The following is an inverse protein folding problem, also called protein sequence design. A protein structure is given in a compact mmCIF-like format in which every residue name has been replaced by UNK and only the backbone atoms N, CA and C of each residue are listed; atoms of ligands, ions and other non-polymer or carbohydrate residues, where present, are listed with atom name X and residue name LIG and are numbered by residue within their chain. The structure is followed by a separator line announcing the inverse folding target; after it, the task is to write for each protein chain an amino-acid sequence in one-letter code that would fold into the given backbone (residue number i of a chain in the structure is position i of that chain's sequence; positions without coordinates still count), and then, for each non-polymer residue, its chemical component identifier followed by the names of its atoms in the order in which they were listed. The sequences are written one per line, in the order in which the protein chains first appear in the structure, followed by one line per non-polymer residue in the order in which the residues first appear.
data_IF_275735568951
#
_entry.id   IF_275735568951
#
_cell.length_a   1.000
_cell.length_b   1.000
_cell.length_c   1.000
_cell.angle_alpha   90.00
_cell.angle_beta   90.00
_cell.angle_gamma   90.00
#
_symmetry.space_group_name_H-M   'P 1'
#
loop_
_entity.id
_entity.type
_entity.pdbx_description
1 polymer ?
#
# COMPACT_ATOMS: atom_id res chain seq x y z
N UNK A 1 10.76 8.01 65.07
CA UNK A 1 9.42 8.31 65.26
C UNK A 1 8.70 7.30 64.20
N UNK A 2 7.71 6.84 64.03
CA UNK A 2 6.99 6.81 62.49
C UNK A 2 5.71 7.55 62.65
N UNK A 3 5.80 8.29 61.68
CA UNK A 3 4.57 9.51 61.15
C UNK A 3 3.46 8.47 61.15
N UNK A 4 2.15 9.05 61.83
CA UNK A 4 1.26 7.85 62.01
C UNK A 4 0.03 8.75 61.27
N UNK A 5 -0.73 8.08 61.01
CA UNK A 5 -2.08 8.31 60.13
C UNK A 5 -2.83 9.53 60.82
N UNK A 6 -2.69 9.95 62.46
CA UNK A 6 -3.29 10.94 63.26
C UNK A 6 -2.07 11.60 62.56
N UNK A 7 -0.81 11.91 62.58
CA UNK A 7 0.19 12.97 62.58
C UNK A 7 -0.40 13.35 61.38
N UNK A 8 -0.51 12.69 59.85
CA UNK A 8 -0.97 13.56 58.62
C UNK A 8 -2.58 13.93 58.96
N UNK A 9 -3.41 13.52 59.50
CA UNK A 9 -4.53 14.41 59.50
C UNK A 9 -4.22 15.52 60.46
N UNK A 10 -3.45 16.19 61.41
CA UNK A 10 -2.95 16.73 62.44
C UNK A 10 -2.18 18.03 61.27
N UNK A 11 -1.47 17.54 60.57
CA UNK A 11 -0.40 17.71 59.75
C UNK A 11 -1.55 18.84 58.43
N UNK A 12 -2.48 18.23 57.89
CA UNK A 12 -3.49 18.94 57.31
C UNK A 12 -4.38 20.04 57.35
N UNK A 13 -5.18 19.49 58.94
CA UNK A 13 -5.85 20.73 59.60
C UNK A 13 -4.82 21.69 60.38
N UNK A 14 -3.64 21.74 60.27
CA UNK A 14 -2.52 22.25 60.53
C UNK A 14 -2.24 23.83 59.37
N UNK A 15 -2.11 23.04 58.49
CA UNK A 15 -1.96 23.53 56.85
C UNK A 15 -2.99 24.05 56.65
N UNK A 16 -4.24 23.95 57.25
CA UNK A 16 -5.90 24.71 57.07
C UNK A 16 -5.86 25.81 57.25
N UNK A 17 -4.94 25.78 59.05
CA UNK A 17 -5.60 27.04 59.92
C UNK A 17 -4.21 28.10 59.74
N UNK A 18 -3.00 27.98 58.49
CA UNK A 18 -2.11 28.71 58.47
C UNK A 18 -2.07 28.80 57.16
N UNK A 19 -2.33 29.89 56.75
CA UNK A 19 -2.24 29.84 54.46
C UNK A 19 -0.42 30.33 54.46
N UNK A 20 -0.27 31.02 55.07
CA UNK A 20 1.33 30.94 55.06
C UNK A 20 2.34 29.30 54.77
N UNK A 21 1.97 28.62 55.38
CA UNK A 21 2.58 27.08 55.42
C UNK A 21 2.13 26.28 54.38
N UNK A 22 0.71 26.73 53.63
CA UNK A 22 -0.01 26.49 52.41
C UNK A 22 1.08 26.93 50.97
N UNK A 23 1.15 28.32 51.40
CA UNK A 23 1.95 29.36 50.60
C UNK A 23 3.56 28.93 50.37
N UNK A 24 4.29 28.50 51.49
CA UNK A 24 5.90 27.93 51.18
C UNK A 24 5.12 26.63 50.30
N UNK A 25 4.30 25.60 51.47
CA UNK A 25 4.61 24.28 50.52
C UNK A 25 4.20 24.15 49.10
N UNK A 26 3.07 25.18 48.83
CA UNK A 26 3.00 25.17 47.47
C UNK A 26 4.24 25.46 46.56
N UNK A 27 5.33 26.83 46.93
CA UNK A 27 6.25 26.98 46.81
C UNK A 27 7.56 25.92 46.20
N UNK A 28 7.16 25.00 47.21
CA UNK A 28 8.23 23.90 47.48
C UNK A 28 7.92 22.71 46.57
N UNK A 29 6.28 22.47 46.26
CA UNK A 29 5.46 21.60 45.25
C UNK A 29 5.41 21.53 44.24
N UNK A 30 5.12 23.11 43.80
CA UNK A 30 4.95 23.72 42.68
C UNK A 30 5.86 23.94 42.05
N UNK A 31 6.73 23.17 41.59
CA UNK A 31 7.71 23.61 40.44
C UNK A 31 7.64 23.91 39.17
N UNK A 32 7.78 24.52 38.13
CA UNK A 32 7.39 25.29 37.20
C UNK A 32 7.55 23.93 36.28
N UNK A 33 8.02 22.59 36.61
CA UNK A 33 7.53 21.67 36.00
C UNK A 33 6.60 20.81 35.85
N UNK A 34 6.05 20.81 37.15
CA UNK A 34 4.62 20.21 37.78
C UNK A 34 3.51 21.21 37.16
N UNK A 35 3.75 22.34 37.12
CA UNK A 35 2.77 23.77 36.86
C UNK A 35 2.63 23.39 34.65
N UNK A 36 3.56 23.05 34.79
CA UNK A 36 3.77 22.76 33.29
C UNK A 36 2.54 21.29 33.12
N UNK A 37 3.12 20.45 33.09
CA UNK A 37 2.52 18.96 33.00
C UNK A 37 1.34 19.18 32.59
N UNK A 38 0.10 20.00 33.16
CA UNK A 38 -1.51 19.82 32.19
C UNK A 38 -1.24 20.39 31.37
N UNK A 39 -0.19 21.31 30.74
CA UNK A 39 -0.48 22.11 28.93
C UNK A 39 0.71 20.80 28.48
N UNK A 40 2.17 20.43 29.00
CA UNK A 40 2.62 19.20 28.32
C UNK A 40 1.47 17.77 27.98
N UNK A 41 0.62 17.23 28.75
CA UNK A 41 -0.32 16.42 28.60
C UNK A 41 -1.45 16.97 27.54
N UNK A 42 -1.71 17.91 27.54
CA UNK A 42 -2.51 18.70 26.44
C UNK A 42 -2.10 18.77 25.03
N UNK A 43 -0.91 19.32 25.16
CA UNK A 43 0.00 18.88 23.69
C UNK A 43 0.15 17.51 23.19
N UNK A 44 0.55 16.57 24.25
CA UNK A 44 0.95 15.45 23.84
C UNK A 44 -0.77 14.45 23.06
N UNK A 45 -1.77 14.83 23.76
CA UNK A 45 -3.06 14.74 23.63
C UNK A 45 -3.39 14.93 22.34
N UNK A 46 -3.32 16.46 21.46
CA UNK A 46 -3.14 16.95 20.52
C UNK A 46 -2.31 16.22 19.40
N UNK A 47 -1.13 15.71 19.75
CA UNK A 47 -0.77 15.39 18.69
C UNK A 47 -1.30 13.75 18.87
N UNK A 48 -1.30 13.28 19.62
CA UNK A 48 -1.93 11.76 19.20
C UNK A 48 -3.19 12.14 18.43
N UNK A 49 -4.11 12.91 18.81
CA UNK A 49 -5.43 12.57 18.24
C UNK A 49 -4.56 13.35 16.45
N UNK A 50 -3.90 13.76 16.01
CA UNK A 50 -3.13 14.19 14.79
C UNK A 50 -2.59 13.01 14.23
N UNK A 51 -2.16 12.17 15.46
CA UNK A 51 -1.66 10.74 14.87
C UNK A 51 -2.27 9.89 14.63
N UNK A 52 -3.57 9.90 15.03
CA UNK A 52 -4.59 8.55 14.79
C UNK A 52 -5.09 9.16 13.70
N UNK A 53 -5.50 10.25 13.46
CA UNK A 53 -6.08 10.67 12.01
C UNK A 53 -5.39 10.38 10.64
N UNK A 54 -3.88 10.99 11.42
CA UNK A 54 -2.93 10.50 9.52
C UNK A 54 -3.00 8.79 9.44
N UNK A 55 -2.87 8.51 10.58
CA UNK A 55 -3.07 6.91 10.62
C UNK A 55 -4.02 6.40 10.17
N UNK A 56 -5.44 6.45 10.59
CA UNK A 56 -6.44 6.56 9.55
C UNK A 56 -6.10 6.44 8.43
N UNK A 57 -6.29 7.87 8.00
CA UNK A 57 -6.69 8.18 6.42
C UNK A 57 -5.07 7.83 5.33
N UNK A 58 -4.10 6.88 5.91
CA UNK A 58 -3.00 6.03 5.71
C UNK A 58 -4.06 4.97 5.29
N UNK A 59 -4.00 4.23 6.28
CA UNK A 59 -5.22 3.10 5.89
C UNK A 59 -5.75 2.97 5.06
N UNK A 60 -6.80 4.18 4.81
CA UNK A 60 -7.83 4.31 3.53
C UNK A 60 -6.87 4.73 2.44
N UNK A 61 -6.02 5.00 2.38
CA UNK A 61 -4.99 5.32 1.11
C UNK A 61 -4.22 3.75 0.55
N UNK A 62 -3.88 3.14 1.88
CA UNK A 62 -3.44 1.49 1.58
C UNK A 62 -4.55 0.82 0.83
N UNK A 63 -6.01 0.74 1.47
CA UNK A 63 -7.13 -0.11 0.93
C UNK A 63 -6.88 0.29 -0.32
N UNK A 64 -7.19 1.63 -1.36
CA UNK A 64 -7.63 1.93 -1.79
C UNK A 64 -6.58 1.53 -3.33
N UNK A 65 -5.16 1.41 -2.51
CA UNK A 65 -4.02 1.28 -3.65
C UNK A 65 -4.32 -0.51 -3.82
N UNK A 66 -4.13 -0.77 -2.44
CA UNK A 66 -4.66 -3.06 -2.71
C UNK A 66 -5.62 -3.45 -3.45
N UNK A 67 -6.89 -1.86 -3.91
CA UNK A 67 -7.69 -2.24 -4.81
C UNK A 67 -7.58 -2.68 -6.09
N UNK A 68 -6.58 -0.81 -6.25
CA UNK A 68 -5.85 -1.11 -7.70
C UNK A 68 -5.32 -1.94 -8.17
N UNK A 69 -4.16 -2.41 -7.21
CA UNK A 69 -3.16 -3.35 -7.30
C UNK A 69 -3.88 -5.03 -7.73
N UNK A 70 -5.42 -5.12 -7.44
CA UNK A 70 -6.03 -6.25 -7.62
C UNK A 70 -6.13 -6.14 -8.89
N UNK A 71 -7.26 -5.40 -9.13
CA UNK A 71 -7.41 -4.84 -10.83
C UNK A 71 -6.83 -4.61 -11.68
N UNK A 72 -4.93 -4.06 -11.11
CA UNK A 72 -4.08 -4.15 -12.35
C UNK A 72 -3.68 -5.50 -12.44
N UNK A 73 -3.77 -6.74 -11.62
CA UNK A 73 -3.65 -8.05 -11.75
C UNK A 73 -4.33 -8.85 -12.21
N UNK A 74 -5.58 -8.07 -12.49
CA UNK A 74 -6.71 -8.90 -13.25
C UNK A 74 -6.52 -8.63 -14.63
N UNK A 75 -6.38 -7.23 -14.58
CA UNK A 75 -6.09 -6.65 -16.46
C UNK A 75 -5.02 -7.29 -17.23
N UNK A 76 -3.81 -7.28 -16.43
CA UNK A 76 -2.40 -8.42 -16.54
C UNK A 76 -3.19 -9.64 -17.24
N UNK A 77 -3.63 -10.60 -16.19
CA UNK A 77 -4.21 -11.82 -16.52
C UNK A 77 -5.09 -11.76 -17.81
N UNK A 78 -5.88 -11.04 -18.11
CA UNK A 78 -6.66 -10.77 -19.13
C UNK A 78 -5.69 -10.47 -20.45
N UNK A 79 -4.85 -9.94 -20.30
CA UNK A 79 -4.16 -9.59 -20.94
C UNK A 79 -3.30 -10.73 -21.56
N UNK A 80 -2.25 -11.60 -20.63
CA UNK A 80 -1.67 -12.81 -21.03
C UNK A 80 -2.41 -13.37 -21.36
N UNK A 81 -3.73 -13.92 -21.20
CA UNK A 81 -4.56 -14.64 -22.11
C UNK A 81 -4.76 -14.24 -23.61
N UNK A 82 -5.12 -13.00 -23.90
CA UNK A 82 -4.85 -12.42 -25.01
C UNK A 82 -3.76 -12.61 -25.81
N UNK A 83 -3.07 -12.85 -25.29
CA UNK A 83 -1.12 -12.87 -25.90
C UNK A 83 -0.93 -14.45 -26.36
N UNK A 84 -1.23 -15.03 -25.31
CA UNK A 84 -1.48 -16.84 -25.84
C UNK A 84 -2.09 -17.06 -26.76
N UNK A 85 -3.51 -16.36 -27.09
CA UNK A 85 -4.82 -16.72 -28.29
C UNK A 85 -3.97 -15.93 -29.57
N UNK A 86 -3.64 -15.02 -28.98
CA UNK A 86 -2.81 -14.43 -30.83
C UNK A 86 -1.52 -15.30 -30.92
N UNK A 87 -0.63 -16.06 -30.21
CA UNK A 87 0.31 -17.01 -30.52
C UNK A 87 -0.27 -17.98 -31.08
N UNK A 88 -0.74 -18.60 -30.39
CA UNK A 88 -1.83 -19.79 -31.24
C UNK A 88 -2.37 -19.25 -33.07
N UNK A 89 -2.92 -18.09 -32.87
CA UNK A 89 -3.54 -18.02 -33.96
C UNK A 89 -2.37 -17.68 -34.89
N UNK A 90 -1.28 -16.99 -34.47
CA UNK A 90 -0.34 -16.61 -35.26
C UNK A 90 0.69 -18.11 -35.79
N UNK A 91 0.64 -19.20 -35.03
CA UNK A 91 1.44 -20.51 -35.16
C UNK A 91 0.49 -20.88 -36.63
N UNK A 92 -0.76 -21.08 -35.75
CA UNK A 92 -1.65 -21.57 -37.13
C UNK A 92 -1.65 -21.10 -38.41
N UNK A 93 -1.48 -19.59 -38.56
CA UNK A 93 -1.06 -18.65 -39.52
C UNK A 93 0.19 -18.93 -40.66
N UNK A 94 1.37 -19.14 -40.11
CA UNK A 94 2.21 -19.57 -39.91
C UNK A 94 2.74 -20.89 -40.75
N UNK A 95 1.99 -21.59 -40.07
CA UNK A 95 1.45 -23.22 -40.51
C UNK A 95 0.68 -23.32 -42.62
N UNK A 96 -0.43 -22.45 -41.50
CA UNK A 96 -1.21 -22.27 -43.14
C UNK A 96 -0.19 -21.73 -44.56
N UNK A 97 0.89 -20.37 -44.23
CA UNK A 97 1.43 -20.09 -45.07
C UNK A 97 2.61 -21.13 -45.88
N UNK A 98 3.03 -21.93 -45.29
CA UNK A 98 4.02 -22.73 -45.24
C UNK A 98 3.27 -24.08 -46.44
N UNK A 99 2.31 -24.69 -45.82
CA UNK A 99 1.22 -25.33 -46.81
C UNK A 99 1.15 -24.69 -47.99
N UNK A 100 0.98 -23.22 -47.87
CA UNK A 100 0.44 -22.57 -49.40
C UNK A 100 1.42 -22.59 -50.23
N UNK A 101 3.23 -21.86 -49.71
CA UNK A 101 4.40 -21.86 -50.65
C UNK A 101 4.44 -23.55 -50.66
N UNK A 102 4.15 -24.57 -49.85
CA UNK A 102 4.98 -25.87 -50.75
C UNK A 102 3.33 -26.58 -51.43
N UNK A 103 2.47 -25.80 -51.72
CA UNK A 103 1.46 -25.56 -52.94
C UNK A 103 1.66 -25.14 -54.52
N UNK A 104 2.83 -23.97 -54.32
CA UNK A 104 2.94 -23.09 -55.10
C UNK A 104 4.29 -23.26 -55.63
N UNK A 105 5.33 -23.72 -55.01
CA UNK A 105 6.10 -24.46 -55.10
C UNK A 105 5.93 -26.02 -56.47
N UNK A 106 5.26 -26.66 -56.24
CA UNK A 106 4.73 -27.50 -57.11
C UNK A 106 3.88 -27.37 -58.58
N UNK A 107 3.11 -26.13 -58.05
CA UNK A 107 2.18 -25.53 -59.39
C UNK A 107 3.17 -25.14 -60.38
N UNK A 108 4.49 -24.16 -59.37
CA UNK A 108 5.80 -23.82 -60.05
C UNK A 108 6.62 -25.22 -61.29
N UNK A 109 6.96 -26.21 -60.53
CA UNK A 109 7.20 -27.49 -61.63
C UNK A 109 5.99 -28.07 -62.22
N UNK A 110 5.09 -27.39 -61.89
CA UNK A 110 4.37 -28.42 -63.25
C UNK A 110 4.10 -27.33 -64.24
N UNK A 111 4.06 -26.09 -64.08
CA UNK A 111 3.86 -25.28 -65.41
C UNK A 111 5.49 -25.17 -66.21
N UNK A 112 6.27 -25.18 -65.31
CA UNK A 112 8.14 -25.62 -66.34
C UNK A 112 7.81 -27.03 -66.59
N UNK A 113 7.67 -28.19 -66.11
CA UNK A 113 7.34 -29.90 -67.19
C UNK A 113 6.36 -29.31 -68.50
N UNK A 114 5.26 -28.26 -68.54
CA UNK A 114 4.16 -28.15 -69.59
C UNK A 114 4.73 -27.19 -70.13
N UNK A 115 5.56 -26.22 -69.86
CA UNK A 115 6.49 -25.44 -70.67
C UNK A 115 7.22 -26.52 -71.53
N UNK A 116 8.21 -27.11 -70.97
CA UNK A 116 8.93 -28.01 -71.61
C UNK A 116 8.31 -29.23 -72.45
N UNK A 117 6.87 -29.40 -72.00
CA UNK A 117 6.59 -30.58 -73.02
C UNK A 117 6.26 -29.93 -74.53
N UNK A 118 5.21 -28.54 -74.01
CA UNK A 118 5.43 -27.56 -75.25
C UNK A 118 6.39 -27.30 -76.37
N UNK A 119 7.53 -26.96 -75.63
CA UNK A 119 8.48 -26.51 -76.55
C UNK A 119 9.16 -27.97 -77.43
N UNK A 120 8.56 -28.96 -76.93
CA UNK A 120 9.10 -30.47 -77.48
C UNK A 120 8.15 -30.66 -78.54
N UNK A 121 6.66 -29.78 -78.59
CA UNK A 121 5.99 -30.59 -80.01
C UNK A 121 5.56 -29.47 -81.06
N UNK A 122 6.13 -28.19 -80.66
CA UNK A 122 6.49 -27.19 -81.37
C UNK A 122 7.66 -27.08 -82.32
#
# INVERSE_FOLDING_TARGET
MAFTAQDYMGLVKLLDEHPEWKAELRRLLLTEELLSLPETVRQLSRSIEQLTKAQQSSEERLRRLEETVEKLAEAQRRTEERIGRLEETVEKLAEAQRRTEERIGRLEETVEKLAEAQRRTE
#
